data_IF_701003408823
#
_entry.id   IF_701003408823
#
_cell.length_a   1.000
_cell.length_b   1.000
_cell.length_c   1.000
_cell.angle_alpha   90.00
_cell.angle_beta   90.00
_cell.angle_gamma   90.00
#
_symmetry.space_group_name_H-M   'P 1'
#
loop_
_entity.id
_entity.type
_entity.pdbx_description
1 polymer ?
#
# COMPACT_ATOMS: atom_id res chain seq x y z
N UNK A 1 -41.74 35.91 -1.35
CA UNK A 1 -40.32 35.77 -1.14
C UNK A 1 -39.74 34.94 -0.82
N UNK A 2 -40.03 33.98 0.29
CA UNK A 2 -39.58 32.70 0.46
C UNK A 2 -39.52 31.47 0.09
N UNK A 3 -40.24 31.26 -1.13
CA UNK A 3 -39.40 29.66 -1.83
C UNK A 3 -38.47 29.60 -2.78
N UNK A 4 -37.82 30.82 -3.25
CA UNK A 4 -36.76 31.10 -3.91
C UNK A 4 -35.16 30.68 -3.03
N UNK A 5 -35.41 31.33 -1.68
CA UNK A 5 -33.79 31.45 -1.05
C UNK A 5 -33.77 29.48 -0.26
N UNK A 6 -35.04 29.21 -0.27
CA UNK A 6 -35.13 27.80 0.48
C UNK A 6 -34.45 26.55 -0.66
N UNK A 7 -34.52 26.56 -1.86
CA UNK A 7 -34.46 25.92 -2.81
C UNK A 7 -32.74 25.86 -3.18
N UNK A 8 -31.89 27.24 -3.11
CA UNK A 8 -30.46 27.18 -3.38
C UNK A 8 -29.88 26.75 -1.98
N UNK A 9 -30.81 26.93 -1.08
CA UNK A 9 -29.64 26.22 0.15
C UNK A 9 -29.55 24.75 0.12
N UNK A 10 -31.14 24.08 -0.30
CA UNK A 10 -30.66 22.92 -0.45
C UNK A 10 -29.73 21.90 -1.42
N UNK A 11 -30.14 22.74 -2.46
CA UNK A 11 -29.07 22.54 -3.90
C UNK A 11 -27.34 22.72 -3.49
N UNK A 12 -27.09 24.14 -2.83
CA UNK A 12 -25.30 23.77 -2.00
C UNK A 12 -25.47 22.75 -1.41
N UNK A 13 -26.22 22.28 0.15
CA UNK A 13 -25.73 21.83 0.53
C UNK A 13 -26.08 20.16 0.22
N UNK A 14 -26.74 19.76 -0.76
CA UNK A 14 -26.53 18.45 -1.31
C UNK A 14 -25.53 18.39 -2.43
N UNK A 15 -24.60 18.83 -2.73
CA UNK A 15 -23.39 20.02 -3.97
C UNK A 15 -22.38 19.72 -2.10
N UNK A 16 -22.38 19.67 -1.54
CA UNK A 16 -21.35 20.03 -0.77
C UNK A 16 -21.21 18.24 0.05
N UNK A 17 -21.96 17.70 0.19
CA UNK A 17 -22.04 15.89 0.52
C UNK A 17 -21.62 15.24 -0.72
N UNK A 18 -21.81 15.72 -1.78
CA UNK A 18 -21.04 14.93 -3.02
C UNK A 18 -19.87 15.04 -3.27
N UNK A 19 -19.33 16.47 -2.64
CA UNK A 19 -17.68 16.77 -2.75
C UNK A 19 -16.97 15.88 -1.51
N UNK A 20 -17.75 15.79 -0.27
CA UNK A 20 -17.11 14.31 0.91
C UNK A 20 -16.92 13.27 0.49
N UNK A 21 -17.86 12.24 -0.69
CA UNK A 21 -18.07 11.36 -1.33
C UNK A 21 -16.81 10.92 -1.81
N UNK A 22 -16.63 11.54 -2.44
CA UNK A 22 -14.87 11.89 -3.39
C UNK A 22 -12.95 11.58 -2.57
N UNK A 23 -13.35 12.21 -1.42
CA UNK A 23 -12.19 11.82 -0.06
C UNK A 23 -12.00 10.75 0.05
N UNK A 24 -13.02 9.90 0.18
CA UNK A 24 -13.11 8.93 0.74
C UNK A 24 -12.52 7.38 -0.40
N UNK A 25 -12.57 7.58 -1.64
CA UNK A 25 -12.17 6.40 -2.81
C UNK A 25 -10.92 5.93 -2.24
N UNK A 26 -11.06 4.35 -2.82
CA UNK A 26 -9.62 4.01 -2.30
C UNK A 26 -8.53 4.53 -3.11
N UNK A 27 -7.32 4.53 -2.68
CA UNK A 27 -6.18 5.25 -2.76
C UNK A 27 -5.27 4.57 -4.27
N UNK A 28 -5.71 3.16 -3.66
CA UNK A 28 -4.57 2.38 -4.60
C UNK A 28 -5.60 1.74 -5.92
N UNK A 29 -5.94 1.92 -6.61
CA UNK A 29 -7.16 1.26 -7.48
C UNK A 29 -6.27 0.17 -8.82
N UNK A 30 -5.02 -0.01 -8.89
CA UNK A 30 -4.44 -0.49 -9.60
C UNK A 30 -4.47 -2.08 -9.47
N UNK A 31 -5.06 -2.68 -10.28
CA UNK A 31 -5.45 -4.32 -10.13
C UNK A 31 -4.84 -5.07 -11.40
N UNK A 32 -4.07 -6.12 -11.54
CA UNK A 32 -4.01 -6.98 -12.10
C UNK A 32 -3.56 -8.69 -11.62
N UNK A 33 -4.61 -9.21 -12.21
CA UNK A 33 -5.08 -10.79 -11.88
C UNK A 33 -3.90 -11.79 -11.71
N UNK A 34 -2.53 -11.39 -12.66
CA UNK A 34 -1.43 -12.35 -12.02
C UNK A 34 -0.50 -11.65 -10.86
N UNK A 35 -0.48 -10.25 -10.89
CA UNK A 35 0.17 -9.47 -9.73
C UNK A 35 -0.40 -10.16 -8.48
N UNK A 36 -1.98 -10.38 -8.41
CA UNK A 36 -3.26 -10.08 -6.91
C UNK A 36 -2.56 -12.24 -6.97
N UNK A 37 -2.75 -12.72 -7.77
CA UNK A 37 -2.37 -14.07 -7.92
C UNK A 37 -0.87 -14.51 -7.12
N UNK A 38 -0.18 -14.01 -7.64
CA UNK A 38 1.49 -14.32 -7.21
C UNK A 38 2.01 -13.53 -6.25
N UNK A 39 1.74 -12.28 -6.38
CA UNK A 39 1.88 -11.74 -5.36
C UNK A 39 1.01 -12.12 -3.57
N UNK A 40 0.01 -12.38 -3.85
CA UNK A 40 -1.16 -12.68 -2.97
C UNK A 40 -0.89 -13.56 -2.26
N UNK A 41 -0.14 -14.88 -2.87
CA UNK A 41 -0.04 -15.96 -2.17
C UNK A 41 0.68 -16.18 -0.72
N UNK A 42 1.31 -15.42 -0.38
CA UNK A 42 1.93 -15.08 1.03
C UNK A 42 1.47 -14.06 2.01
N UNK A 43 1.65 -13.08 1.74
CA UNK A 43 1.13 -11.96 2.15
C UNK A 43 0.11 -11.30 0.87
N UNK A 44 -0.41 -9.87 1.79
CA UNK A 44 -1.16 -8.66 1.01
C UNK A 44 -0.37 -7.91 -0.38
N UNK A 45 -1.07 -8.45 -1.63
CA UNK A 45 0.22 -8.10 -2.60
C UNK A 45 -0.17 -6.20 -2.90
N UNK A 46 1.23 -5.53 -2.22
CA UNK A 46 1.60 -4.48 -2.31
C UNK A 46 0.84 -3.67 -3.07
N UNK A 47 0.20 -2.36 -3.13
CA UNK A 47 -0.22 -1.63 -4.10
C UNK A 47 1.10 -1.17 -5.07
N UNK A 48 1.11 -0.95 -6.15
CA UNK A 48 2.47 -0.31 -6.99
C UNK A 48 2.84 1.24 -5.95
N UNK A 49 1.31 1.72 -6.06
CA UNK A 49 1.58 3.09 -6.01
C UNK A 49 2.75 3.46 -4.08
N UNK A 50 2.75 2.33 -3.77
CA UNK A 50 3.89 2.44 -2.09
C UNK A 50 5.43 2.39 -2.56
N UNK A 51 5.61 2.33 -3.90
CA UNK A 51 7.03 2.25 -4.10
C UNK A 51 7.09 3.11 -5.82
N UNK A 52 8.05 3.49 -6.20
CA UNK A 52 8.60 4.51 -7.39
C UNK A 52 9.31 2.88 -8.37
N UNK A 53 9.19 3.23 -9.41
CA UNK A 53 9.47 2.46 -10.31
C UNK A 53 10.74 1.53 -10.25
N UNK A 54 11.72 2.18 -10.28
CA UNK A 54 13.51 1.48 -9.45
C UNK A 54 12.95 0.63 -8.40
N UNK A 55 11.93 1.09 -7.61
CA UNK A 55 12.22 0.35 -6.20
C UNK A 55 11.29 -0.58 -6.70
N UNK A 56 10.53 -0.78 -7.37
CA UNK A 56 9.82 -2.08 -8.25
C UNK A 56 10.76 -3.02 -8.98
N UNK A 57 11.38 -2.26 -9.90
CA UNK A 57 12.62 -2.90 -10.49
C UNK A 57 13.66 -3.93 -9.67
N UNK A 58 14.37 -3.51 -8.49
CA UNK A 58 14.87 -3.61 -7.16
C UNK A 58 14.27 -5.12 -6.78
N UNK A 59 13.20 -4.90 -6.68
CA UNK A 59 12.63 -5.79 -5.82
C UNK A 59 12.31 -7.17 -6.82
N UNK A 60 11.91 -6.38 -8.23
CA UNK A 60 11.60 -8.22 -9.30
C UNK A 60 12.91 -8.32 -9.13
N UNK A 61 14.12 -8.04 -9.49
CA UNK A 61 14.99 -8.50 -9.96
C UNK A 61 15.71 -9.06 -8.86
N UNK A 62 14.92 -9.73 -7.41
CA UNK A 62 15.75 -9.94 -6.55
C UNK A 62 14.61 -11.09 -6.33
N UNK A 63 13.80 -11.94 -6.63
CA UNK A 63 12.68 -12.64 -6.06
C UNK A 63 13.10 -13.56 -5.57
N UNK A 64 14.51 -14.43 -5.78
CA UNK A 64 15.66 -15.33 -5.19
C UNK A 64 15.74 -15.52 -3.85
N UNK A 65 15.84 -14.23 -3.44
CA UNK A 65 16.34 -13.59 -2.09
C UNK A 65 15.20 -12.29 -1.47
N UNK A 66 14.15 -12.58 -2.28
CA UNK A 66 12.69 -11.71 -1.23
C UNK A 66 12.33 -11.39 -0.08
N UNK A 67 13.68 -11.00 0.38
CA UNK A 67 13.50 -10.35 2.26
C UNK A 67 13.68 -11.84 3.20
N UNK A 68 14.54 -12.67 2.69
CA UNK A 68 14.93 -13.84 3.25
C UNK A 68 14.34 -14.82 2.85
N UNK A 69 13.16 -14.50 1.88
CA UNK A 69 12.60 -15.85 1.35
C UNK A 69 12.27 -15.95 -0.54
N UNK A 70 12.45 -17.44 -0.97
CA UNK A 70 12.67 -17.27 -2.40
C UNK A 70 10.98 -16.99 -2.43
N UNK A 71 10.94 -15.98 -3.46
CA UNK A 71 9.83 -15.76 -3.94
C UNK A 71 9.76 -15.61 -5.72
N UNK A 72 10.84 -16.20 -6.11
CA UNK A 72 10.70 -16.58 -7.67
C UNK A 72 9.31 -17.17 -8.11
N UNK A 73 9.38 -16.52 -9.62
CA UNK A 73 8.08 -17.18 -10.32
C UNK A 73 9.00 -16.95 -11.72
N UNK A 74 8.42 -17.78 -13.36
CA UNK A 74 8.71 -17.81 -14.35
C UNK A 74 8.53 -16.38 -14.76
N UNK A 75 9.70 -16.22 -15.66
CA UNK A 75 10.47 -15.58 -16.33
C UNK A 75 9.61 -14.51 -17.49
N UNK A 76 8.49 -15.21 -17.79
CA UNK A 76 7.31 -14.41 -18.64
C UNK A 76 6.55 -13.39 -17.26
N UNK A 77 5.72 -14.39 -16.59
CA UNK A 77 5.50 -13.78 -15.65
C UNK A 77 5.77 -12.91 -14.75
N UNK A 78 7.00 -13.03 -14.16
CA UNK A 78 7.83 -11.39 -13.62
C UNK A 78 8.00 -10.34 -14.80
N UNK A 79 8.34 -10.67 -15.70
CA UNK A 79 8.23 -9.41 -16.85
C UNK A 79 6.85 -8.79 -17.08
N UNK A 80 5.63 -9.57 -17.02
CA UNK A 80 4.36 -9.02 -17.07
C UNK A 80 3.91 -8.02 -16.02
N UNK A 81 4.20 -8.98 -14.35
CA UNK A 81 4.28 -8.35 -13.16
C UNK A 81 4.98 -7.06 -13.28
N UNK A 82 6.16 -6.99 -13.30
CA UNK A 82 7.14 -6.24 -13.15
C UNK A 82 6.88 -4.69 -13.77
N UNK A 83 6.45 -4.73 -15.38
CA UNK A 83 5.95 -3.63 -16.29
C UNK A 83 4.04 -3.37 -15.70
N UNK A 84 3.42 -4.20 -15.09
CA UNK A 84 2.28 -3.32 -14.36
C UNK A 84 2.68 -2.67 -13.04
N UNK A 85 3.68 -3.28 -12.53
CA UNK A 85 4.34 -2.73 -11.10
C UNK A 85 4.83 -1.35 -11.22
N UNK A 86 5.46 -1.11 -12.41
CA UNK A 86 6.39 0.19 -12.98
C UNK A 86 5.53 0.79 -13.40
N UNK A 87 3.95 0.26 -14.36
CA UNK A 87 3.18 1.47 -15.03
C UNK A 87 2.03 2.45 -13.97
N UNK A 88 2.07 1.27 -12.61
CA UNK A 88 1.25 2.27 -11.44
C UNK A 88 2.44 2.62 -10.55
N UNK A 89 3.60 2.49 -10.67
CA UNK A 89 4.37 3.07 -9.79
C UNK A 89 3.99 4.34 -8.50
N UNK A 90 4.38 4.52 -7.97
CA UNK A 90 3.94 5.82 -7.22
C UNK A 90 5.14 6.68 -7.29
N UNK A 91 4.79 8.23 -6.86
CA UNK A 91 5.89 9.22 -7.13
C UNK A 91 5.93 9.77 -6.08
N UNK A 92 6.84 10.70 -6.02
CA UNK A 92 7.00 11.56 -5.28
C UNK A 92 7.15 11.16 -3.34
N UNK A 93 7.04 11.85 -2.51
CA UNK A 93 6.65 11.61 -1.43
C UNK A 93 6.56 10.25 -0.27
N UNK A 94 5.20 9.88 -0.91
CA UNK A 94 4.64 8.73 -0.37
C UNK A 94 5.14 7.82 -0.66
N UNK A 95 5.82 7.62 -1.67
CA UNK A 95 6.73 6.39 -2.73
C UNK A 95 8.03 5.99 -1.91
N UNK A 96 8.05 4.40 -1.45
CA UNK A 96 9.53 4.11 -0.94
C UNK A 96 10.04 4.04 -1.94
N UNK A 97 11.54 4.34 -2.62
CA UNK A 97 12.45 4.87 -3.08
C UNK A 97 13.86 3.80 -2.52
N UNK A 98 14.36 3.31 -3.92
CA UNK A 98 15.89 2.68 -3.55
C UNK A 98 16.59 2.79 -2.41
N UNK A 99 16.81 4.04 -1.95
CA UNK A 99 17.66 4.78 -0.77
C UNK A 99 17.28 4.90 0.13
N UNK A 100 16.01 4.09 0.43
CA UNK A 100 15.15 3.71 1.78
C UNK A 100 14.92 2.68 1.93
N UNK A 101 15.79 1.62 1.54
CA UNK A 101 16.42 0.57 2.00
C UNK A 101 17.00 0.78 3.58
N UNK A 102 16.34 0.16 4.45
CA UNK A 102 16.67 0.20 5.33
C UNK A 102 17.69 -1.00 6.24
N UNK A 103 18.82 -0.38 6.70
CA UNK A 103 19.56 -1.08 7.48
C UNK A 103 18.89 -1.74 8.69
N UNK A 104 18.13 -2.68 8.25
CA UNK A 104 17.65 -3.91 9.20
C UNK A 104 18.60 -4.74 9.82
N UNK A 105 19.31 -5.02 10.83
CA UNK A 105 19.91 -5.93 11.29
C UNK A 105 19.24 -7.55 11.25
N UNK A 106 19.74 -8.43 10.65
CA UNK A 106 19.40 -9.45 9.73
C UNK A 106 19.30 -10.32 8.40
N UNK A 107 19.32 -9.07 7.76
CA UNK A 107 18.99 -8.78 6.72
C UNK A 107 19.19 -10.28 5.17
N UNK A 108 18.84 -10.93 4.97
CA UNK A 108 19.74 -11.85 3.75
C UNK A 108 20.65 -11.31 3.09
N UNK A 109 21.76 -11.94 2.72
CA UNK A 109 22.66 -11.57 1.88
C UNK A 109 22.85 -11.01 0.68
N UNK A 110 23.02 -9.63 0.28
CA UNK A 110 23.17 -8.86 -1.34
C UNK A 110 22.48 -7.28 -0.60
N UNK A 111 22.16 -7.11 -1.53
CA UNK A 111 22.12 -5.35 -1.14
C UNK A 111 20.10 -5.07 -0.55
N UNK A 112 20.07 -4.61 -0.03
CA UNK A 112 19.30 -4.39 0.73
C UNK A 112 18.34 -3.73 0.25
N UNK A 113 17.20 -4.91 -0.19
CA UNK A 113 15.51 -4.81 -0.73
C UNK A 113 14.81 -3.38 0.13
N UNK A 114 14.02 -2.65 -0.84
CA UNK A 114 13.35 -1.21 -0.17
C UNK A 114 12.30 -1.55 0.43
N UNK A 115 11.99 -1.02 1.13
CA UNK A 115 10.81 -1.26 2.06
C UNK A 115 9.49 -0.17 2.34
N UNK A 116 8.26 -0.56 1.71
CA UNK A 116 7.27 0.81 1.89
C UNK A 116 7.30 1.10 3.38
N UNK A 117 7.38 0.15 4.12
CA UNK A 117 7.73 0.48 5.96
C UNK A 117 9.05 1.85 6.79
N UNK A 118 9.96 1.44 5.69
CA UNK A 118 10.81 1.87 5.48
C UNK A 118 10.62 3.68 5.04
N UNK A 119 9.60 3.82 4.26
CA UNK A 119 9.67 5.60 3.84
C UNK A 119 8.94 6.18 5.14
N UNK A 120 9.32 7.74 4.71
CA UNK A 120 9.20 8.17 6.01
C UNK A 120 7.63 8.60 6.01
N UNK A 121 6.69 8.55 4.61
CA UNK A 121 5.54 8.89 4.34
C UNK A 121 4.76 7.34 5.39
N UNK A 122 5.58 6.23 5.30
CA UNK A 122 4.58 5.16 5.87
C UNK A 122 5.20 5.28 7.50
N UNK A 123 6.17 6.22 7.83
CA UNK A 123 6.50 6.00 9.29
C UNK A 123 5.31 6.91 9.90
N UNK A 124 5.70 8.38 9.23
CA UNK A 124 4.21 9.56 9.57
C UNK A 124 3.21 8.94 9.87
N UNK A 125 2.53 8.45 9.14
CA UNK A 125 0.91 8.26 8.76
C UNK A 125 1.13 6.63 10.03
N UNK A 126 2.00 5.96 10.63
CA UNK A 126 1.95 5.12 11.48
C UNK A 126 2.68 5.13 12.93
N UNK A 127 2.98 6.62 12.74
CA UNK A 127 3.87 6.51 14.26
C UNK A 127 3.11 6.60 15.52
N UNK A 128 1.34 7.00 15.71
CA UNK A 128 0.72 6.17 16.56
C UNK A 128 0.45 4.92 16.71
N UNK A 129 1.27 3.88 16.38
CA UNK A 129 1.16 2.44 16.60
C UNK A 129 1.69 1.97 17.56
N UNK A 130 1.33 1.67 18.60
CA UNK A 130 2.01 1.40 19.75
C UNK A 130 2.74 0.31 19.63
N UNK A 131 4.22 0.35 19.71
CA UNK A 131 5.09 -0.96 20.09
C UNK A 131 4.14 -2.56 20.60
N UNK A 132 3.51 -2.84 21.90
CA UNK A 132 2.73 -3.14 22.08
C UNK A 132 1.62 -3.68 21.31
N UNK A 133 1.12 -3.19 20.23
CA UNK A 133 -0.07 -3.54 19.42
C UNK A 133 0.97 -3.99 18.26
N UNK A 134 1.87 -3.80 17.68
CA UNK A 134 2.93 -4.53 16.79
C UNK A 134 3.31 -5.81 17.01
N UNK A 135 3.72 -6.19 18.46
CA UNK A 135 4.18 -7.28 19.30
C UNK A 135 3.16 -8.61 18.76
N UNK A 136 1.86 -8.26 19.14
CA UNK A 136 0.97 -9.01 19.40
C UNK A 136 1.39 -10.04 18.17
N UNK A 137 0.25 -11.15 18.06
CA UNK A 137 0.82 -12.36 17.29
C UNK A 137 -0.26 -12.44 16.37
N UNK A 138 -1.42 -11.89 15.97
CA UNK A 138 -2.07 -11.41 15.06
C UNK A 138 -1.75 -10.21 14.16
N UNK A 139 -0.91 -9.22 14.10
CA UNK A 139 0.09 -8.20 13.72
C UNK A 139 1.24 -8.95 13.24
N UNK A 140 2.15 -9.21 14.21
CA UNK A 140 3.68 -9.39 14.09
C UNK A 140 4.64 -8.30 13.29
N UNK A 141 3.73 -7.47 12.54
CA UNK A 141 4.35 -6.73 11.82
C UNK A 141 3.88 -5.50 11.20
N UNK A 142 4.74 -4.41 11.27
CA UNK A 142 3.61 -2.85 10.51
C UNK A 142 4.16 -3.52 8.70
N UNK A 143 4.32 -4.77 8.48
CA UNK A 143 4.27 -5.22 6.61
C UNK A 143 3.04 -5.81 6.05
N UNK A 144 2.57 -6.32 7.90
CA UNK A 144 1.16 -7.19 7.79
C UNK A 144 0.16 -6.26 7.31
N UNK A 145 -0.55 -5.79 7.00
CA UNK A 145 -1.37 -4.90 6.27
C UNK A 145 -2.39 -4.93 6.75
N UNK A 146 -3.20 -6.15 6.33
CA UNK A 146 -4.25 -6.95 6.47
C UNK A 146 -4.55 -7.18 7.91
N UNK A 147 -3.78 -7.31 9.02
CA UNK A 147 -4.06 -7.32 9.97
C UNK A 147 -4.90 -5.75 10.87
N UNK A 148 -4.75 -4.73 10.05
CA UNK A 148 -5.07 -3.51 10.89
C UNK A 148 -6.05 -3.01 9.55
N UNK A 149 -5.83 -2.68 8.18
CA UNK A 149 -7.03 -2.33 6.97
C UNK A 149 -7.44 -3.95 6.09
N UNK A 150 -8.68 -3.66 6.89
CA UNK A 150 -9.36 -5.65 6.33
C UNK A 150 -9.77 -5.44 5.37
N UNK A 151 -9.16 -4.41 4.23
CA UNK A 151 -9.78 -4.41 3.18
C UNK A 151 -8.63 -3.96 2.07
N UNK A 152 -7.48 -3.98 2.76
CA UNK A 152 -6.19 -4.13 2.08
C UNK A 152 -5.71 -4.83 0.65
N UNK A 153 -6.53 -6.03 0.61
CA UNK A 153 -6.75 -6.93 -0.32
C UNK A 153 -7.47 -6.29 -1.99
N UNK A 154 -8.48 -5.60 -1.59
CA UNK A 154 -9.03 -4.68 -2.47
C UNK A 154 -8.08 -3.46 -2.80
N UNK A 155 -7.27 -3.06 -1.81
CA UNK A 155 -6.39 -1.66 -2.33
C UNK A 155 -7.22 -0.73 -1.75
N UNK A 156 -8.00 -1.32 -0.57
CA UNK A 156 -8.87 0.07 0.07
C UNK A 156 -8.24 0.42 1.73
N UNK A 157 -7.73 1.14 1.99
CA UNK A 157 -6.64 1.57 3.12
C UNK A 157 -7.07 2.66 3.77
N UNK A 158 -8.23 2.76 3.57
CA UNK A 158 -9.08 3.97 4.15
C UNK A 158 -9.49 3.77 5.71
N UNK A 159 -9.82 4.79 6.43
CA UNK A 159 -9.88 4.79 7.87
C UNK A 159 -11.12 4.08 7.83
N UNK A 160 -12.43 4.14 7.46
CA UNK A 160 -13.71 3.23 7.37
C UNK A 160 -13.15 1.67 7.41
N UNK A 161 -12.35 0.83 6.53
CA UNK A 161 -11.48 0.08 6.49
C UNK A 161 -10.95 -0.42 7.88
N UNK A 162 -10.11 0.58 8.42
CA UNK A 162 -9.51 0.82 9.51
C UNK A 162 -9.91 0.02 10.64
N UNK A 163 -9.55 -1.23 11.19
CA UNK A 163 -9.80 -1.97 12.61
C UNK A 163 -8.16 -2.71 13.27
N UNK A 164 -7.66 -1.83 13.68
CA UNK A 164 -6.73 -1.92 14.92
C UNK A 164 -6.85 -2.81 15.80
N UNK A 165 -6.39 -3.80 16.03
CA UNK A 165 -6.67 -5.02 17.20
C UNK A 165 -6.27 -4.68 18.50
N UNK A 166 -6.74 -4.75 19.45
CA UNK A 166 -7.27 -4.30 20.86
C UNK A 166 -6.31 -5.48 21.81
#
# INVERSE_FOLDING_TARGET
MTGRSTRILAAIAIALASLQAAADAPRFAADDPRWRTECGSCHTAFPPALMTAPAWRQVMGALDRHYGADASIDAKTAAEIGAFLERNAGKGRRAATPAAASKVAGAAPGPPLPRITGSAWFAKEHREVPASTIARKDVGSLANCAACHTAADRGDFSERALRVPR
#
